data_IF_198998295158
#
_entry.id   IF_198998295158
#
_cell.length_a   1.000
_cell.length_b   1.000
_cell.length_c   1.000
_cell.angle_alpha   90.00
_cell.angle_beta   90.00
_cell.angle_gamma   90.00
#
_symmetry.space_group_name_H-M   'P 1'
#
loop_
_entity.id
_entity.type
_entity.pdbx_description
1 polymer ?
#
# COMPACT_ATOMS: atom_id res chain seq x y z
N UNK A 1 -10.89 -20.10 -5.41
CA UNK A 1 -10.19 -18.93 -5.50
C UNK A 1 -9.78 -18.71 -3.89
N UNK A 2 -8.65 -18.47 -3.54
CA UNK A 2 -8.19 -17.71 -2.26
C UNK A 2 -8.86 -15.69 -2.57
N UNK A 3 -9.43 -15.28 -2.41
CA UNK A 3 -9.97 -13.82 -2.57
C UNK A 3 -8.41 -12.65 -2.15
N UNK A 4 -8.01 -11.76 -2.81
CA UNK A 4 -6.64 -11.03 -2.10
C UNK A 4 -7.40 -9.58 -2.62
N UNK A 5 -6.94 -9.08 -2.18
CA UNK A 5 -7.03 -7.21 -2.54
C UNK A 5 -7.05 -7.17 -4.39
N UNK A 6 -6.16 -7.68 -4.27
CA UNK A 6 -5.68 -7.75 -6.25
C UNK A 6 -7.00 -7.93 -6.82
N UNK A 7 -7.39 -9.35 -6.33
CA UNK A 7 -8.86 -9.62 -7.39
C UNK A 7 -10.11 -8.87 -7.01
N UNK A 8 -10.02 -8.32 -5.68
CA UNK A 8 -11.02 -7.12 -5.70
C UNK A 8 -11.61 -6.21 -6.58
N UNK A 9 -9.83 -5.52 -6.56
CA UNK A 9 -9.51 -4.50 -7.60
C UNK A 9 -10.25 -5.14 -9.04
N UNK A 10 -9.42 -5.87 -9.58
CA UNK A 10 -9.81 -6.32 -10.57
C UNK A 10 -11.25 -6.32 -11.11
N UNK A 11 -11.74 -7.18 -10.65
CA UNK A 11 -13.05 -7.64 -10.73
C UNK A 11 -13.55 -5.88 -10.18
N UNK A 12 -13.50 -5.12 -9.87
CA UNK A 12 -14.06 -3.90 -9.69
C UNK A 12 -14.16 -3.24 -11.01
N UNK A 13 -12.26 -2.86 -11.13
CA UNK A 13 -11.82 -2.45 -12.86
C UNK A 13 -12.69 -3.21 -14.05
N UNK A 14 -12.78 -4.40 -13.85
CA UNK A 14 -13.55 -5.14 -15.44
C UNK A 14 -14.88 -4.92 -15.44
N UNK A 15 -15.92 -4.64 -13.77
CA UNK A 15 -17.21 -4.36 -14.07
C UNK A 15 -17.12 -2.57 -14.60
N UNK A 16 -16.29 -1.71 -14.00
CA UNK A 16 -16.23 -0.62 -14.99
C UNK A 16 -15.59 -0.35 -16.61
N UNK A 17 -14.87 -1.29 -16.62
CA UNK A 17 -14.56 -1.59 -18.31
C UNK A 17 -15.50 -2.39 -18.99
N UNK A 18 -16.29 -2.90 -18.32
CA UNK A 18 -17.82 -2.96 -19.27
C UNK A 18 -19.01 -2.28 -18.79
N UNK A 19 -18.59 -1.22 -18.26
CA UNK A 19 -19.79 -0.20 -18.42
C UNK A 19 -21.05 -0.84 -17.36
N UNK A 20 -21.02 -2.22 -16.07
CA UNK A 20 -21.82 -2.72 -15.50
C UNK A 20 -22.10 -1.67 -14.66
N UNK A 21 -22.95 -1.23 -14.22
CA UNK A 21 -23.41 -0.62 -13.25
C UNK A 21 -22.62 -0.99 -11.32
N UNK A 22 -22.50 -0.05 -10.77
CA UNK A 22 -21.73 -0.20 -9.54
C UNK A 22 -22.09 0.57 -8.65
N UNK A 23 -22.73 -0.06 -7.34
CA UNK A 23 -23.34 1.35 -6.46
C UNK A 23 -22.67 1.78 -5.67
N UNK A 24 -22.59 2.56 -5.17
CA UNK A 24 -21.82 3.24 -3.94
C UNK A 24 -21.90 2.34 -3.04
N UNK A 25 -22.44 1.91 -2.52
CA UNK A 25 -22.35 1.02 -1.42
C UNK A 25 -20.90 -0.01 -1.83
N UNK A 26 -21.37 -0.39 -3.40
CA UNK A 26 -20.09 -1.80 -3.65
C UNK A 26 -19.00 -1.05 -3.33
N UNK A 27 -18.44 0.20 -4.08
CA UNK A 27 -17.41 0.71 -3.96
C UNK A 27 -16.84 0.81 -2.76
N UNK A 28 -17.90 1.10 -1.64
CA UNK A 28 -17.03 1.36 -0.49
C UNK A 28 -16.57 -0.21 0.30
N UNK A 29 -17.95 -1.11 0.04
CA UNK A 29 -17.67 -2.49 0.69
C UNK A 29 -16.32 -3.07 0.62
N UNK A 30 -16.22 -2.97 -0.96
CA UNK A 30 -14.86 -3.60 -1.70
C UNK A 30 -13.60 -2.55 -1.15
N UNK A 31 -13.71 -1.46 -1.09
CA UNK A 31 -12.75 -1.12 -0.84
C UNK A 31 -12.21 -1.29 1.11
N UNK A 32 -13.25 -1.42 2.05
CA UNK A 32 -12.99 -1.51 3.24
C UNK A 32 -12.20 -3.25 3.04
N UNK A 33 -13.06 -4.46 2.25
CA UNK A 33 -12.69 -5.45 2.43
C UNK A 33 -11.00 -5.16 1.72
N UNK A 34 -10.49 -4.90 0.87
CA UNK A 34 -9.09 -4.19 0.14
C UNK A 34 -7.95 -4.10 1.38
N UNK A 35 -8.79 -3.18 2.31
CA UNK A 35 -8.22 -2.65 3.30
C UNK A 35 -7.98 -3.33 4.56
N UNK A 36 -8.64 -4.42 4.86
CA UNK A 36 -8.72 -5.90 5.32
C UNK A 36 -7.41 -7.05 4.73
N UNK A 37 -7.52 -6.77 3.31
CA UNK A 37 -7.18 -7.50 2.83
C UNK A 37 -5.35 -7.21 2.61
N UNK A 38 -5.14 -6.07 2.89
CA UNK A 38 -3.64 -5.39 3.31
C UNK A 38 -3.30 -5.25 4.36
N UNK A 39 -3.53 -5.68 5.58
CA UNK A 39 -2.84 -5.18 6.39
C UNK A 39 -1.56 -5.99 7.01
N UNK A 40 -1.04 -7.42 6.25
CA UNK A 40 -0.09 -7.65 6.12
C UNK A 40 0.68 -6.91 5.36
N UNK A 41 0.67 -6.21 4.31
CA UNK A 41 1.77 -5.00 3.99
C UNK A 41 2.21 -4.42 4.85
N UNK A 42 1.07 -3.79 5.91
CA UNK A 42 1.53 -2.44 6.81
C UNK A 42 2.46 -2.42 7.71
N UNK A 43 2.23 -4.09 8.25
CA UNK A 43 3.55 -4.77 9.08
C UNK A 43 4.77 -5.20 8.41
N UNK A 44 4.70 -5.64 7.18
CA UNK A 44 5.83 -6.06 6.72
C UNK A 44 6.51 -4.43 5.69
N UNK A 45 6.04 -3.63 5.59
CA UNK A 45 6.59 -2.30 5.70
C UNK A 45 7.03 -1.56 7.13
N UNK A 46 6.32 -2.08 8.12
CA UNK A 46 7.04 -1.50 9.55
C UNK A 46 7.91 -2.06 10.51
N UNK A 47 8.12 -3.51 9.57
CA UNK A 47 9.19 -4.02 9.68
C UNK A 47 10.55 -3.66 9.09
N UNK A 48 10.30 -3.79 7.94
CA UNK A 48 11.55 -2.74 6.86
C UNK A 48 12.18 -1.51 7.46
N UNK A 49 10.68 -0.53 8.21
CA UNK A 49 11.11 0.42 8.49
C UNK A 49 11.96 0.26 10.00
N UNK A 50 11.57 -0.33 10.62
CA UNK A 50 12.51 -0.82 11.85
C UNK A 50 13.89 -1.04 11.41
N UNK A 51 14.26 -1.90 10.89
CA UNK A 51 15.08 -2.35 10.63
C UNK A 51 15.96 -1.78 9.74
N UNK A 52 15.76 -0.88 9.19
CA UNK A 52 16.30 0.43 8.01
C UNK A 52 16.44 1.67 9.53
N UNK A 53 15.67 1.69 10.26
CA UNK A 53 16.08 2.65 11.32
C UNK A 53 17.39 2.06 12.89
N UNK A 54 17.38 0.67 12.96
CA UNK A 54 18.24 -0.24 13.56
C UNK A 54 19.65 0.00 12.66
N UNK A 55 19.92 -0.25 11.60
CA UNK A 55 20.69 -0.10 10.98
C UNK A 55 21.70 1.37 10.54
N UNK A 56 20.90 2.35 10.03
CA UNK A 56 21.00 4.01 10.46
C UNK A 56 21.19 4.40 12.05
N UNK A 57 20.65 3.52 12.64
CA UNK A 57 21.47 4.12 14.45
C UNK A 57 23.04 3.60 14.23
N UNK A 58 23.05 2.35 14.51
CA UNK A 58 24.02 1.65 14.27
C UNK A 58 25.39 2.43 13.48
N UNK A 59 24.87 2.95 12.01
CA UNK A 59 25.95 3.77 11.57
C UNK A 59 25.97 5.04 11.69
N UNK A 60 25.51 5.75 12.40
CA UNK A 60 25.10 6.81 13.29
C UNK A 60 26.39 7.06 14.23
N UNK A 61 26.36 6.24 15.20
CA UNK A 61 27.21 5.41 16.51
C UNK A 61 29.00 5.66 15.69
N UNK A 62 28.85 5.49 14.20
CA UNK A 62 30.22 5.05 13.97
C UNK A 62 30.89 6.70 13.54
N UNK A 63 30.41 7.67 14.00
CA UNK A 63 30.36 8.85 13.49
C UNK A 63 30.31 9.83 11.96
N UNK A 64 29.49 8.82 11.31
CA UNK A 64 28.61 9.09 10.21
C UNK A 64 27.65 9.89 9.69
N UNK A 65 27.57 10.95 8.83
CA UNK A 65 27.02 11.76 8.95
C UNK A 65 25.39 11.41 8.55
N UNK A 66 24.43 11.51 8.65
CA UNK A 66 23.17 11.12 8.99
C UNK A 66 22.52 10.60 7.20
N UNK A 67 22.60 11.55 6.42
CA UNK A 67 22.72 11.30 4.90
C UNK A 67 23.64 9.92 4.42
N UNK A 68 24.62 9.81 4.77
CA UNK A 68 25.61 8.72 4.60
C UNK A 68 24.80 7.62 5.17
N UNK A 69 24.35 7.53 5.94
CA UNK A 69 24.11 6.25 7.28
C UNK A 69 22.67 5.68 6.67
N UNK A 70 21.77 6.63 5.82
CA UNK A 70 20.29 6.43 5.36
C UNK A 70 20.68 5.77 4.36
N UNK A 71 21.63 5.89 2.98
CA UNK A 71 22.11 6.05 2.47
C UNK A 71 22.80 4.23 2.28
N UNK A 72 23.40 4.06 3.48
CA UNK A 72 23.69 2.69 3.56
C UNK A 72 22.90 1.86 4.07
N UNK A 73 22.39 1.97 5.03
CA UNK A 73 20.79 1.35 5.78
C UNK A 73 19.91 1.00 4.68
N UNK A 74 19.79 1.89 3.30
CA UNK A 74 19.07 1.55 2.66
C UNK A 74 19.62 0.11 1.41
N UNK A 75 20.89 0.26 1.36
CA UNK A 75 21.82 -0.39 0.61
C UNK A 75 21.98 -2.03 1.53
N UNK A 76 21.81 -2.02 2.73
CA UNK A 76 21.89 -3.31 3.65
C UNK A 76 20.51 -4.09 3.23
N UNK A 77 19.14 -3.51 3.40
CA UNK A 77 17.91 -4.09 3.36
C UNK A 77 18.07 -4.79 1.81
N UNK A 78 17.33 -5.62 1.88
CA UNK A 78 16.58 -5.36 0.46
C UNK A 78 15.51 -4.37 0.41
N UNK A 79 15.77 -3.69 -0.48
CA UNK A 79 15.42 -2.20 -0.94
C UNK A 79 14.20 -2.24 -1.67
N UNK A 80 14.97 -3.02 -2.48
CA UNK A 80 14.03 -3.54 -3.49
C UNK A 80 12.54 -4.01 -3.41
N UNK A 81 12.81 -5.28 -2.09
CA UNK A 81 11.47 -5.72 -1.93
C UNK A 81 10.82 -4.86 -0.71
N UNK A 82 11.39 -3.59 -0.27
CA UNK A 82 10.54 -2.71 0.43
C UNK A 82 9.67 -1.96 -0.42
N UNK A 83 10.25 -1.51 -1.91
CA UNK A 83 9.77 -0.57 -2.99
C UNK A 83 8.36 -1.53 -3.36
N UNK A 84 8.56 -2.69 -3.64
CA UNK A 84 7.80 -3.43 -4.25
C UNK A 84 6.70 -3.73 -3.28
N UNK A 85 6.85 -3.92 -1.62
CA UNK A 85 5.95 -3.43 -0.76
C UNK A 85 5.07 -2.22 -0.68
N UNK A 86 5.65 -1.32 -0.88
CA UNK A 86 5.54 -0.13 -0.67
C UNK A 86 4.34 0.16 -2.26
N UNK A 87 4.57 -0.50 -3.45
CA UNK A 87 4.32 0.25 -4.65
C UNK A 87 2.74 -0.19 -4.84
N UNK A 88 1.86 -2.00 -3.58
CA UNK A 88 0.66 -2.19 -3.56
C UNK A 88 0.26 -1.07 -2.53
N UNK A 89 0.65 -0.97 -1.13
CA UNK A 89 -0.19 -0.05 -0.31
C UNK A 89 -0.46 1.63 -0.92
N UNK A 90 0.62 1.93 -1.39
CA UNK A 90 -0.25 3.54 -2.06
C UNK A 90 -0.97 3.26 -3.44
N UNK A 91 -1.20 2.23 -4.16
CA UNK A 91 -2.21 1.80 -5.17
C UNK A 91 -3.56 1.65 -4.50
N UNK A 92 -3.62 1.05 -3.21
CA UNK A 92 -4.70 0.52 -2.01
C UNK A 92 -5.37 1.69 -1.95
N UNK A 93 -4.49 2.98 -1.38
CA UNK A 93 -4.49 4.41 -0.52
C UNK A 93 -5.33 5.53 -1.74
N UNK A 94 -5.18 5.37 -2.60
CA UNK A 94 -5.58 6.06 -4.37
C UNK A 94 -6.35 5.77 -4.15
N UNK A 95 -6.79 4.03 -4.65
CA UNK A 95 -8.10 2.74 -4.74
C UNK A 95 -9.33 3.58 -3.65
N UNK A 96 -8.93 3.45 -2.48
CA UNK A 96 -9.74 3.87 -1.35
C UNK A 96 -10.64 5.31 -1.81
N UNK A 97 -9.53 6.23 -2.04
CA UNK A 97 -9.72 7.66 -2.38
C UNK A 97 -10.62 7.60 -3.02
N UNK A 98 -10.23 7.02 -4.54
CA UNK A 98 -11.24 6.80 -5.74
C UNK A 98 -12.53 6.10 -5.42
N UNK A 99 -12.49 5.50 -4.69
CA UNK A 99 -13.93 4.46 -3.82
C UNK A 99 -14.79 5.38 -3.14
N UNK A 100 -14.05 6.44 -2.37
CA UNK A 100 -15.12 7.25 -1.65
C UNK A 100 -15.49 8.54 -2.35
N UNK A 101 -15.22 8.77 -3.38
CA UNK A 101 -15.22 9.88 -4.63
C UNK A 101 -16.50 9.41 -5.08
N UNK A 102 -16.02 8.02 -5.45
CA UNK A 102 -17.44 8.17 -6.52
C UNK A 102 -18.75 7.45 -5.71
N UNK A 103 -18.32 7.16 -4.43
CA UNK A 103 -19.85 6.33 -4.02
C UNK A 103 -20.58 7.76 -3.33
N UNK A 104 -19.65 9.33 -3.30
CA UNK A 104 -20.56 10.82 -3.28
C UNK A 104 -21.18 11.00 -4.74
N UNK A 105 -20.87 11.17 -5.74
CA UNK A 105 -20.58 11.54 -6.54
C UNK A 105 -22.17 11.34 -7.60
N UNK A 106 -23.27 10.86 -6.88
CA UNK A 106 -24.60 9.71 -6.77
C UNK A 106 -25.53 10.82 -6.04
N UNK A 107 -25.24 11.80 -5.70
CA UNK A 107 -26.10 12.27 -4.34
C UNK A 107 -26.44 13.60 -4.84
N UNK A 108 -25.88 14.55 -6.20
CA UNK A 108 -26.33 15.32 -7.00
C UNK A 108 -27.16 15.11 -7.89
#
# INVERSE_FOLDING_TARGET
MEQTYKTIIDEMTERVRNNEPVSPASWIEASVRVVLLSEHLDNKLANYEAEMTEIEAAYLKTDMSAAKAKTLAKAEIDYKDYLETKAPDKRIQEWVMLSKKRAVIQEL
#
